data_IF_914996858498
#
_entry.id   IF_914996858498
#
_cell.length_a   1.000
_cell.length_b   1.000
_cell.length_c   1.000
_cell.angle_alpha   90.00
_cell.angle_beta   90.00
_cell.angle_gamma   90.00
#
_symmetry.space_group_name_H-M   'P 1'
#
loop_
_entity.id
_entity.type
_entity.pdbx_description
1 polymer ?
#
# COMPACT_ATOMS: atom_id res chain seq x y z
N UNK A 1 -22.12 -29.01 2.16
CA UNK A 1 -22.96 -27.49 3.02
C UNK A 1 -22.02 -26.66 3.21
N UNK A 2 -22.32 -25.88 2.55
CA UNK A 2 -20.52 -25.04 2.84
C UNK A 2 -21.01 -23.40 1.85
N UNK A 3 -20.77 -22.51 2.69
CA UNK A 3 -20.98 -20.84 1.99
C UNK A 3 -22.16 -20.68 2.11
N UNK A 4 -23.02 -20.46 3.39
CA UNK A 4 -24.30 -19.20 3.80
C UNK A 4 -23.76 -18.07 4.93
N UNK A 5 -22.58 -18.24 4.90
CA UNK A 5 -22.08 -17.18 5.75
C UNK A 5 -20.43 -16.36 5.22
N UNK A 6 -21.28 -15.27 4.36
CA UNK A 6 -20.27 -13.93 4.19
C UNK A 6 -20.89 -12.91 3.25
N UNK A 7 -21.47 -12.10 3.34
CA UNK A 7 -21.76 -11.04 2.38
C UNK A 7 -20.36 -10.54 1.69
N UNK A 8 -20.59 -10.71 0.70
CA UNK A 8 -19.39 -10.42 -0.71
C UNK A 8 -17.58 -10.10 -0.26
N UNK A 9 -17.42 -10.74 0.83
CA UNK A 9 -16.19 -10.36 0.89
C UNK A 9 -14.96 -11.44 -0.20
N UNK A 10 -14.76 -10.76 -1.20
CA UNK A 10 -13.58 -10.40 -2.10
C UNK A 10 -12.53 -9.65 -1.85
N UNK A 11 -11.26 -10.09 -2.95
CA UNK A 11 -10.22 -9.85 -2.93
C UNK A 11 -10.22 -8.50 -3.80
N UNK A 12 -10.27 -7.19 -3.65
CA UNK A 12 -10.38 -6.26 -4.85
C UNK A 12 -9.37 -6.02 -5.19
N UNK A 13 -8.98 -6.89 -6.41
CA UNK A 13 -7.72 -6.47 -7.13
C UNK A 13 -7.83 -4.82 -7.89
N UNK A 14 -9.21 -4.60 -8.33
CA UNK A 14 -9.67 -3.63 -8.98
C UNK A 14 -8.80 -2.52 -7.96
N UNK A 15 -9.67 -2.27 -7.10
CA UNK A 15 -8.96 -0.86 -5.66
C UNK A 15 -7.60 -1.17 -5.63
N UNK A 16 -7.16 -2.41 -4.93
CA UNK A 16 -5.69 -2.00 -5.21
C UNK A 16 -4.51 -1.34 -5.68
N UNK A 17 -5.01 -2.47 -6.98
CA UNK A 17 -4.28 -1.73 -8.36
C UNK A 17 -4.56 -0.25 -8.55
N UNK A 18 -6.04 0.14 -8.63
CA UNK A 18 -6.08 1.58 -8.83
C UNK A 18 -5.42 2.65 -7.71
N UNK A 19 -4.92 2.08 -6.68
CA UNK A 19 -4.53 3.32 -5.39
C UNK A 19 -3.28 3.56 -5.34
N UNK A 20 -2.73 2.17 -6.46
CA UNK A 20 -1.14 2.57 -7.07
C UNK A 20 -1.16 3.78 -7.65
N UNK A 21 -1.86 3.28 -8.75
CA UNK A 21 -1.90 3.99 -10.13
C UNK A 21 -2.13 5.67 -9.36
N UNK A 22 -3.18 5.97 -8.67
CA UNK A 22 -3.64 7.17 -8.78
C UNK A 22 -2.63 7.69 -7.94
N UNK A 23 -2.16 7.08 -6.96
CA UNK A 23 -1.32 7.72 -6.02
C UNK A 23 -0.01 8.19 -6.76
N UNK A 24 0.66 7.44 -8.49
CA UNK A 24 1.53 7.61 -8.64
C UNK A 24 1.53 8.72 -9.67
N UNK A 25 0.17 8.65 -10.14
CA UNK A 25 -0.34 9.80 -11.47
C UNK A 25 -0.45 10.83 -10.56
N UNK A 26 -1.11 10.95 -9.55
CA UNK A 26 -1.42 12.74 -9.10
C UNK A 26 0.33 13.19 -8.50
N UNK A 27 0.97 12.00 -7.85
CA UNK A 27 2.97 12.41 -8.03
C UNK A 27 3.44 13.28 -9.20
N UNK A 28 3.37 12.37 -10.26
CA UNK A 28 3.58 13.46 -11.65
C UNK A 28 3.12 14.37 -12.33
N UNK A 29 1.82 14.48 -12.00
CA UNK A 29 0.78 15.49 -12.03
C UNK A 29 1.59 16.92 -11.11
N UNK A 30 1.62 16.43 -10.09
CA UNK A 30 1.88 17.53 -8.89
C UNK A 30 3.47 17.82 -9.29
N UNK A 31 4.44 17.07 -9.42
CA UNK A 31 5.64 17.21 -10.20
C UNK A 31 5.52 18.36 -11.53
N UNK A 32 5.50 17.91 -12.30
CA UNK A 32 4.94 18.90 -13.55
C UNK A 32 4.50 19.95 -13.26
N UNK A 33 3.26 20.20 -12.34
CA UNK A 33 2.92 21.92 -11.92
C UNK A 33 4.34 22.42 -11.31
N UNK A 34 5.02 21.85 -10.42
CA UNK A 34 6.14 22.40 -9.30
C UNK A 34 7.19 22.40 -10.09
N UNK A 35 7.35 22.40 -11.57
CA UNK A 35 8.67 22.42 -12.16
C UNK A 35 8.04 23.71 -13.22
N UNK A 36 6.62 24.46 -13.51
CA UNK A 36 6.23 25.28 -14.49
C UNK A 36 6.77 26.17 -14.09
N UNK A 37 8.20 26.78 -14.38
CA UNK A 37 8.65 28.32 -14.45
C UNK A 37 7.66 29.64 -14.61
N UNK A 38 6.95 29.67 -15.60
CA UNK A 38 5.66 30.48 -16.08
C UNK A 38 4.57 30.35 -14.66
N UNK A 39 4.56 29.10 -13.92
CA UNK A 39 3.38 28.96 -12.85
C UNK A 39 4.14 29.69 -11.78
N UNK A 40 5.57 29.83 -11.61
CA UNK A 40 6.09 30.23 -10.19
C UNK A 40 6.31 31.74 -10.50
N UNK A 41 6.56 32.36 -11.76
CA UNK A 41 6.76 33.23 -11.83
C UNK A 41 5.02 34.09 -11.93
N UNK A 42 4.02 33.69 -12.07
CA UNK A 42 2.37 34.27 -12.07
C UNK A 42 2.18 34.25 -10.75
N UNK A 43 2.61 33.15 -10.30
CA UNK A 43 2.68 33.52 -8.33
C UNK A 43 3.36 34.38 -7.94
N UNK A 44 4.30 34.80 -8.12
CA UNK A 44 5.30 35.91 -7.71
C UNK A 44 4.80 37.24 -8.10
N UNK A 45 4.43 37.19 -9.20
CA UNK A 45 3.52 38.43 -9.84
C UNK A 45 1.77 38.64 -9.37
N UNK A 46 1.57 37.61 -9.16
CA UNK A 46 0.09 37.88 -8.36
C UNK A 46 -0.30 38.30 -7.38
N UNK A 47 -1.21 37.97 -6.60
CA UNK A 47 -1.89 38.33 -5.33
C UNK A 47 -0.92 38.39 -4.03
N UNK A 48 -0.17 37.48 -4.41
CA UNK A 48 0.75 36.98 -2.86
C UNK A 48 1.95 37.47 -3.44
N UNK A 49 2.26 38.66 -4.08
CA UNK A 49 3.32 39.06 -4.29
C UNK A 49 4.64 39.45 -3.54
N UNK A 50 5.75 39.21 -2.90
CA UNK A 50 6.52 39.07 -2.02
C UNK A 50 6.43 41.41 -2.28
N UNK A 51 6.34 41.30 -0.55
CA UNK A 51 6.39 42.40 0.14
C UNK A 51 7.71 42.94 0.76
N UNK A 52 7.95 44.12 0.86
CA UNK A 52 8.96 44.87 1.49
C UNK A 52 8.38 45.35 2.80
N UNK A 53 9.07 45.81 3.66
CA UNK A 53 8.77 46.88 4.99
C UNK A 53 9.81 48.49 4.28
N UNK A 54 8.65 49.18 4.13
CA UNK A 54 9.55 50.50 3.67
C UNK A 54 9.87 51.25 5.07
N UNK A 55 10.48 52.85 4.59
CA UNK A 55 11.28 53.72 5.94
C UNK A 55 10.47 54.09 7.15
N UNK A 56 8.98 53.92 6.51
CA UNK A 56 7.36 54.45 7.54
C UNK A 56 6.96 53.22 7.99
N UNK A 57 7.71 51.86 8.15
CA UNK A 57 7.36 50.82 8.73
C UNK A 57 5.69 49.81 7.94
N UNK A 58 5.96 50.59 6.52
CA UNK A 58 4.55 50.40 6.04
C UNK A 58 4.96 48.86 4.70
N UNK A 59 3.67 47.86 4.53
CA UNK A 59 4.40 47.11 3.68
C UNK A 59 4.00 47.46 2.29
N UNK A 60 5.08 47.33 1.62
CA UNK A 60 5.13 47.41 0.22
C UNK A 60 5.24 46.55 -0.81
N UNK A 61 4.48 46.42 -2.11
CA UNK A 61 4.89 45.42 -3.37
C UNK A 61 6.60 46.00 -3.46
N UNK A 62 7.04 44.79 -3.51
CA UNK A 62 8.35 44.71 -4.43
C UNK A 62 8.04 45.01 -5.96
N UNK A 63 9.02 45.44 -6.76
CA UNK A 63 9.38 45.64 -8.22
C UNK A 63 9.38 44.42 -8.67
N UNK A 64 9.06 44.48 -10.41
CA UNK A 64 8.96 43.28 -10.77
C UNK A 64 10.27 43.03 -11.36
N UNK A 65 11.28 43.79 -11.50
CA UNK A 65 12.72 43.38 -11.10
C UNK A 65 13.63 42.93 -9.80
N UNK A 66 12.78 43.32 -8.64
CA UNK A 66 12.87 42.97 -7.68
C UNK A 66 12.45 41.39 -7.35
N UNK A 67 11.19 41.18 -7.90
CA UNK A 67 10.62 39.64 -7.58
C UNK A 67 11.25 38.64 -8.01
N UNK A 68 11.99 38.92 -9.44
CA UNK A 68 12.80 37.62 -9.98
C UNK A 68 14.09 37.10 -8.99
N UNK A 69 14.16 37.90 -7.96
CA UNK A 69 15.17 37.35 -6.79
C UNK A 69 14.71 36.41 -5.75
N UNK A 70 13.64 36.11 -5.93
CA UNK A 70 12.50 35.48 -5.11
C UNK A 70 12.12 34.02 -5.78
N UNK A 71 12.32 33.96 -7.59
CA UNK A 71 12.45 32.55 -8.18
C UNK A 71 13.37 31.41 -7.33
N UNK A 72 14.51 31.73 -7.25
CA UNK A 72 15.09 30.28 -7.02
C UNK A 72 14.88 30.17 -5.69
N UNK A 73 15.04 31.08 -4.64
CA UNK A 73 14.48 30.33 -3.20
C UNK A 73 12.83 29.55 -3.32
N UNK A 74 12.12 30.07 -3.85
CA UNK A 74 10.71 29.21 -3.97
C UNK A 74 10.70 28.20 -4.40
N UNK A 75 11.64 27.94 -5.92
CA UNK A 75 12.00 26.57 -6.75
C UNK A 75 12.93 25.66 -5.55
N UNK A 76 13.62 26.53 -5.14
CA UNK A 76 14.23 25.55 -3.96
C UNK A 76 13.42 25.07 -2.60
N UNK A 77 12.89 25.44 -2.41
CA UNK A 77 11.93 25.54 -1.10
C UNK A 77 10.76 24.43 -2.06
N UNK A 78 10.04 24.47 -3.00
CA UNK A 78 9.35 23.31 -3.87
C UNK A 78 10.44 22.17 -4.24
N UNK A 79 11.86 22.05 -4.07
CA UNK A 79 12.34 20.73 -4.95
C UNK A 79 12.47 20.05 -3.10
N UNK A 80 13.06 20.86 -2.44
CA UNK A 80 12.62 20.23 -0.96
C UNK A 80 11.66 19.32 -0.58
N UNK A 81 10.57 20.10 -0.73
CA UNK A 81 9.07 19.50 -0.58
C UNK A 81 8.82 18.36 -1.13
N UNK A 82 9.37 18.46 -2.68
CA UNK A 82 8.89 17.08 -3.24
C UNK A 82 10.14 16.20 -3.14
N UNK A 83 11.05 16.49 -2.74
CA UNK A 83 12.44 15.59 -2.33
C UNK A 83 11.55 14.77 -0.95
N UNK A 84 10.80 15.75 -0.03
CA UNK A 84 10.08 14.98 1.15
C UNK A 84 8.70 13.99 0.59
N UNK A 85 8.18 14.52 -0.23
CA UNK A 85 7.10 13.83 -0.78
C UNK A 85 6.86 12.51 -1.74
N UNK A 86 8.38 12.38 -2.11
CA UNK A 86 8.53 11.40 -2.51
C UNK A 86 9.32 10.41 -1.96
N UNK A 87 9.81 10.45 -0.66
CA UNK A 87 10.02 9.62 0.85
C UNK A 87 8.97 9.01 1.10
N UNK A 88 7.52 9.80 1.21
CA UNK A 88 6.56 9.56 1.76
C UNK A 88 5.59 9.19 0.65
N UNK A 89 5.81 8.61 -1.00
CA UNK A 89 5.17 7.79 -1.50
C UNK A 89 5.72 6.43 -1.24
N UNK A 90 6.78 6.18 -1.05
CA UNK A 90 7.77 4.73 -0.66
C UNK A 90 6.99 4.02 0.24
N UNK A 91 6.25 5.31 1.55
CA UNK A 91 5.70 4.80 2.66
C UNK A 91 4.41 4.31 2.23
N UNK A 92 3.73 4.97 1.08
CA UNK A 92 2.29 4.90 0.58
C UNK A 92 2.11 3.39 -0.02
N UNK A 93 3.41 2.68 -0.80
CA UNK A 93 3.52 1.79 -1.48
C UNK A 93 3.20 0.63 -0.95
N UNK A 94 4.46 0.82 0.15
CA UNK A 94 4.01 -0.16 0.99
C UNK A 94 3.14 -0.58 2.09
N UNK A 95 2.70 0.25 2.34
CA UNK A 95 1.22 0.86 3.18
C UNK A 95 -0.08 -0.22 2.05
N UNK A 96 -0.44 0.19 1.29
CA UNK A 96 -1.31 -0.44 0.03
C UNK A 96 -0.47 -1.94 -0.22
N UNK A 97 0.17 -1.96 -0.21
CA UNK A 97 0.56 -3.85 -0.48
C UNK A 97 0.51 -4.56 0.63
N UNK A 98 0.49 -3.53 1.58
CA UNK A 98 0.42 -4.47 3.05
C UNK A 98 -0.98 -4.70 3.37
N UNK A 99 -1.98 -3.51 2.93
CA UNK A 99 -3.15 -4.13 3.55
C UNK A 99 -3.73 -5.13 2.41
N UNK A 100 -3.04 -4.54 0.94
CA UNK A 100 -3.51 -5.93 0.24
C UNK A 100 -3.13 -6.73 0.44
N UNK A 101 -2.08 -7.86 1.03
CA UNK A 101 -1.39 -8.55 1.79
C UNK A 101 -2.51 -8.77 2.81
N UNK A 102 -3.33 -8.31 3.56
CA UNK A 102 -3.80 -8.64 4.84
C UNK A 102 -5.47 -8.57 4.37
N UNK A 103 -5.42 -8.51 2.93
CA UNK A 103 -6.92 -8.67 2.47
C UNK A 103 -7.19 -9.85 2.08
N UNK A 104 -6.30 -10.48 1.21
CA UNK A 104 -5.84 -11.61 0.45
C UNK A 104 -5.95 -12.84 1.94
N UNK A 105 -5.30 -12.55 2.81
CA UNK A 105 -5.25 -13.29 4.14
C UNK A 105 -6.78 -13.61 4.70
N UNK A 106 -7.40 -12.59 4.63
CA UNK A 106 -8.90 -12.13 5.36
C UNK A 106 -10.05 -13.07 4.45
N UNK A 107 -9.70 -13.29 2.84
CA UNK A 107 -10.46 -13.59 2.15
C UNK A 107 -9.82 -15.54 2.24
N UNK A 108 -8.56 -15.65 1.97
CA UNK A 108 -8.58 -16.95 2.20
C UNK A 108 -9.04 -17.74 3.60
N UNK A 109 -8.75 -16.94 4.47
CA UNK A 109 -9.17 -17.53 6.27
C UNK A 109 -11.17 -17.57 6.16
N UNK A 110 -11.31 -16.81 5.18
CA UNK A 110 -13.21 -16.30 5.47
C UNK A 110 -13.53 -17.66 4.65
N UNK A 111 -12.95 -17.92 3.88
CA UNK A 111 -13.49 -19.28 2.68
C UNK A 111 -12.55 -21.00 2.96
N UNK A 112 -11.73 -20.56 3.59
CA UNK A 112 -11.02 -21.75 3.74
C UNK A 112 -10.37 -21.54 5.31
N UNK A 113 -11.38 -22.06 6.34
CA UNK A 113 -11.06 -21.32 7.32
C UNK A 113 -9.84 -22.46 8.01
N UNK A 114 -10.03 -23.62 7.71
CA UNK A 114 -8.92 -25.01 8.26
C UNK A 114 -7.30 -24.44 8.23
N UNK A 115 -7.46 -23.64 6.89
CA UNK A 115 -5.96 -23.05 6.07
C UNK A 115 -5.25 -22.89 7.66
N UNK A 116 -6.47 -21.72 8.62
CA UNK A 116 -5.70 -21.17 9.65
C UNK A 116 -4.95 -22.00 10.69
N UNK A 117 -5.33 -23.12 10.96
CA UNK A 117 -5.01 -24.42 12.00
C UNK A 117 -2.94 -24.69 11.32
N UNK A 118 -2.56 -23.76 9.71
CA UNK A 118 -1.42 -24.00 10.12
C UNK A 118 -0.46 -22.55 10.57
N UNK A 119 -1.06 -21.90 11.17
CA UNK A 119 -0.40 -20.64 11.63
C UNK A 119 -0.08 -21.20 12.94
N UNK A 120 -1.00 -21.96 14.14
CA UNK A 120 -0.42 -22.24 15.32
C UNK A 120 0.60 -23.23 15.21
N UNK A 121 0.77 -24.44 14.65
CA UNK A 121 1.83 -25.21 14.63
C UNK A 121 3.14 -24.42 14.28
N UNK A 122 3.26 -22.46 13.94
CA UNK A 122 4.56 -22.17 13.84
C UNK A 122 5.05 -21.10 14.91
N UNK A 123 3.76 -20.47 15.58
CA UNK A 123 3.89 -19.63 16.89
C UNK A 123 2.85 -20.28 18.21
N UNK A 124 3.87 -20.57 18.98
CA UNK A 124 2.95 -21.59 19.98
C UNK A 124 2.11 -20.28 21.28
N UNK A 125 2.67 -19.14 20.70
CA UNK A 125 2.01 -17.82 21.02
C UNK A 125 0.56 -17.57 20.78
N UNK A 126 0.51 -17.95 19.54
CA UNK A 126 -0.54 -17.92 18.38
C UNK A 126 -1.76 -19.20 18.80
N UNK A 127 -2.89 -19.08 19.90
CA UNK A 127 -3.92 -19.95 20.28
C UNK A 127 -5.12 -19.03 19.29
N UNK A 128 -5.36 -20.19 18.20
CA UNK A 128 -6.99 -19.43 17.32
C UNK A 128 -8.37 -19.48 17.94
N UNK A 129 -7.83 -20.29 19.60
CA UNK A 129 -8.80 -20.77 20.21
C UNK A 129 -9.53 -19.20 20.49
N UNK A 130 -10.89 -19.21 20.75
CA UNK A 130 -11.87 -18.05 20.98
C UNK A 130 -12.44 -18.31 22.82
N UNK A 131 -12.09 -17.09 23.59
CA UNK A 131 -12.30 -17.18 24.65
C UNK A 131 -13.42 -17.30 25.15
N UNK A 132 -14.36 -17.86 26.67
CA UNK A 132 -15.44 -17.25 26.85
C UNK A 132 -16.09 -16.12 26.72
N UNK A 133 -15.43 -15.52 27.14
CA UNK A 133 -15.74 -13.72 27.19
C UNK A 133 -16.43 -13.49 25.73
N UNK A 134 -15.30 -14.07 24.56
CA UNK A 134 -15.84 -14.01 22.77
C UNK A 134 -16.83 -14.20 22.36
N UNK A 135 -17.34 -15.27 22.81
CA UNK A 135 -18.44 -16.47 22.91
C UNK A 135 -19.58 -15.66 23.58
N UNK A 136 -19.67 -15.31 24.74
CA UNK A 136 -20.54 -14.60 25.41
C UNK A 136 -21.13 -13.43 24.75
N UNK A 137 -20.13 -12.74 24.28
CA UNK A 137 -19.95 -11.29 23.88
C UNK A 137 -20.85 -11.43 21.95
N UNK A 138 -20.50 -12.41 21.68
CA UNK A 138 -20.47 -12.88 20.24
C UNK A 138 -22.50 -12.61 20.14
N UNK A 139 -22.98 -11.73 18.85
CA UNK A 139 -24.14 -11.42 18.34
C UNK A 139 -24.73 -12.80 18.07
N UNK A 140 -23.94 -13.37 17.72
CA UNK A 140 -24.23 -14.34 16.08
C UNK A 140 -22.75 -15.28 15.94
N UNK A 141 -22.72 -16.39 15.17
CA UNK A 141 -21.81 -16.98 14.40
C UNK A 141 -20.68 -16.39 13.72
N UNK A 142 -21.69 -15.49 13.31
CA UNK A 142 -20.45 -14.87 11.91
C UNK A 142 -19.97 -13.61 12.74
N UNK A 143 -20.51 -12.93 13.55
CA UNK A 143 -19.32 -11.69 14.45
C UNK A 143 -17.95 -12.38 14.92
N UNK A 144 -18.27 -13.89 15.87
CA UNK A 144 -17.54 -14.71 16.46
C UNK A 144 -16.56 -15.04 15.38
N UNK A 145 -17.15 -15.65 13.96
CA UNK A 145 -15.59 -16.01 13.10
C UNK A 145 -14.68 -15.02 12.48
N UNK A 146 -15.45 -13.29 12.04
CA UNK A 146 -15.16 -12.48 12.15
C UNK A 146 -13.82 -12.06 13.01
N UNK A 147 -14.03 -12.14 14.23
CA UNK A 147 -12.88 -11.99 14.98
C UNK A 147 -11.89 -12.83 14.96
N UNK A 148 -12.09 -14.40 15.22
CA UNK A 148 -10.89 -15.44 14.55
C UNK A 148 -10.09 -14.87 13.57
N UNK A 149 -10.83 -14.51 12.90
CA UNK A 149 -10.24 -14.00 11.10
C UNK A 149 -9.40 -12.91 11.52
N UNK A 150 -9.99 -11.89 11.91
CA UNK A 150 -8.81 -10.73 12.14
C UNK A 150 -8.03 -11.19 13.02
N UNK A 151 -7.53 -12.04 13.85
CA UNK A 151 -6.66 -12.47 14.73
C UNK A 151 -6.10 -13.12 13.73
N UNK A 152 -6.21 -14.30 13.32
CA UNK A 152 -5.29 -14.56 12.27
C UNK A 152 -4.65 -14.54 11.22
N UNK A 153 -5.72 -13.00 10.46
CA UNK A 153 -5.03 -12.38 9.70
C UNK A 153 -3.57 -11.35 10.08
N UNK A 154 -3.98 -10.75 11.65
CA UNK A 154 -3.16 -10.30 11.67
C UNK A 154 -2.21 -10.56 12.86
N UNK A 155 -2.06 -12.04 12.78
CA UNK A 155 -1.23 -13.37 12.96
C UNK A 155 0.09 -13.60 12.02
N UNK A 156 -0.93 -13.41 10.88
CA UNK A 156 -0.15 -13.86 9.37
C UNK A 156 0.60 -12.67 8.81
N UNK A 157 -0.16 -11.28 9.10
CA UNK A 157 1.51 -9.88 8.70
C UNK A 157 1.91 -9.72 9.69
N UNK A 158 2.05 -10.27 11.10
CA UNK A 158 3.01 -9.80 11.83
C UNK A 158 4.53 -10.27 11.85
N UNK A 159 5.26 -9.19 12.22
CA UNK A 159 6.78 -9.60 11.94
C UNK A 159 7.33 -8.95 11.05
N UNK A 160 8.66 -9.90 10.41
CA UNK A 160 9.69 -9.05 9.46
C UNK A 160 9.03 -9.94 7.79
N UNK A 161 8.87 -8.85 7.17
CA UNK A 161 8.28 -9.67 5.85
C UNK A 161 8.49 -9.85 5.14
N UNK A 162 9.99 -10.96 5.29
CA UNK A 162 9.89 -11.97 4.64
C UNK A 162 9.65 -13.68 5.27
N UNK A 163 9.22 -13.21 6.48
CA UNK A 163 8.28 -14.21 7.41
C UNK A 163 6.91 -13.95 6.72
N UNK A 164 6.15 -13.25 6.69
CA UNK A 164 5.03 -12.45 6.49
C UNK A 164 4.96 -13.27 4.59
N UNK A 165 6.01 -13.11 3.59
CA UNK A 165 5.68 -13.20 2.62
C UNK A 165 5.84 -15.34 2.45
N UNK A 166 6.92 -15.41 3.20
CA UNK A 166 6.52 -16.94 3.41
C UNK A 166 5.58 -17.99 3.97
N UNK A 167 4.76 -17.36 4.83
CA UNK A 167 3.49 -17.55 5.36
C UNK A 167 2.62 -17.69 4.17
N UNK A 168 2.85 -16.41 2.96
CA UNK A 168 1.44 -15.85 2.25
C UNK A 168 1.57 -16.59 1.18
N UNK A 169 2.94 -17.37 0.58
CA UNK A 169 3.74 -18.35 -0.09
C UNK A 169 2.86 -20.11 0.11
N UNK A 170 3.24 -20.01 1.58
CA UNK A 170 2.78 -21.44 2.34
C UNK A 170 1.35 -21.72 2.51
N UNK A 171 0.71 -20.77 2.70
CA UNK A 171 -0.80 -20.59 2.95
C UNK A 171 -1.61 -20.83 1.79
N UNK A 172 -1.01 -20.09 0.77
CA UNK A 172 -1.57 -20.14 -0.83
C UNK A 172 -0.99 -21.29 -1.64
N UNK A 173 -0.07 -22.26 -0.93
CA UNK A 173 0.46 -23.48 -1.38
C UNK A 173 1.53 -22.54 -2.97
N UNK A 174 1.42 -22.13 -3.12
CA UNK A 174 2.34 -20.68 -4.40
C UNK A 174 3.44 -20.25 -3.80
N UNK A 175 4.81 -20.12 -4.96
CA UNK A 175 5.74 -19.16 -5.05
C UNK A 175 5.30 -17.75 -5.08
N UNK A 176 6.07 -16.70 -4.78
CA UNK A 176 6.29 -15.66 -5.14
C UNK A 176 7.62 -16.04 -6.44
N UNK A 177 7.24 -15.17 -7.74
CA UNK A 177 8.56 -15.16 -8.07
C UNK A 177 9.76 -14.39 -7.53
N UNK A 178 10.93 -14.79 -7.96
CA UNK A 178 11.81 -14.38 -6.87
C UNK A 178 12.17 -12.65 -7.13
N UNK A 179 12.05 -12.03 -8.55
CA UNK A 179 12.09 -11.40 -9.02
C UNK A 179 11.49 -9.88 -7.78
N UNK A 180 9.63 -10.93 -7.97
CA UNK A 180 9.03 -9.41 -7.30
C UNK A 180 9.35 -9.69 -6.03
N UNK A 181 9.43 -10.92 -5.05
CA UNK A 181 9.92 -11.23 -3.76
C UNK A 181 10.78 -10.24 -3.10
N UNK A 182 11.57 -10.04 -4.03
CA UNK A 182 13.50 -9.72 -3.51
C UNK A 182 13.35 -8.00 -3.58
N UNK A 183 12.38 -7.93 -5.14
CA UNK A 183 11.88 -6.63 -5.34
C UNK A 183 11.20 -6.03 -3.97
N UNK A 184 10.58 -6.51 -3.30
CA UNK A 184 9.51 -6.08 -2.69
C UNK A 184 9.96 -5.94 -0.89
N UNK A 185 11.00 -6.58 -1.04
CA UNK A 185 11.98 -7.40 0.12
C UNK A 185 12.45 -5.56 -0.07
N UNK A 186 13.18 -5.18 -1.20
CA UNK A 186 13.71 -4.03 -1.40
C UNK A 186 13.11 -2.86 -0.97
N UNK A 187 12.18 -3.05 -1.27
CA UNK A 187 11.13 -1.63 -1.04
C UNK A 187 10.97 -1.39 0.08
N UNK A 188 10.32 -2.39 1.08
CA UNK A 188 10.24 -2.66 2.52
C UNK A 188 10.98 -2.01 3.24
N UNK A 189 12.56 -2.75 3.06
CA UNK A 189 13.60 -2.03 3.48
C UNK A 189 14.15 -0.72 2.97
N UNK A 190 13.63 -0.05 1.67
CA UNK A 190 13.50 1.25 2.13
C UNK A 190 12.56 2.12 2.44
N UNK A 191 11.50 1.78 2.71
CA UNK A 191 10.68 2.11 4.13
C UNK A 191 11.23 2.15 5.14
N UNK A 192 11.28 1.36 5.75
CA UNK A 192 12.25 1.43 6.67
C UNK A 192 12.86 2.09 7.27
N UNK A 193 14.42 2.94 6.17
CA UNK A 193 15.34 3.40 6.24
C UNK A 193 14.03 4.03 6.40
N UNK A 194 13.69 5.01 5.76
CA UNK A 194 12.89 6.24 5.42
C UNK A 194 11.93 6.31 7.14
N UNK A 195 11.10 5.78 7.67
CA UNK A 195 10.79 5.97 8.66
C UNK A 195 11.44 5.69 10.35
N UNK A 196 12.38 4.56 9.87
CA UNK A 196 13.11 4.19 11.40
C UNK A 196 14.47 4.44 11.48
N UNK A 197 15.17 5.12 10.44
CA UNK A 197 16.58 5.66 10.55
C UNK A 197 16.47 7.09 10.03
N UNK A 198 15.22 7.68 10.00
CA UNK A 198 15.21 8.86 9.21
C UNK A 198 16.27 9.25 8.18
N UNK A 199 16.07 8.78 7.39
CA UNK A 199 16.70 8.79 5.81
C UNK A 199 16.32 9.68 5.11
N UNK A 200 17.45 10.73 5.02
CA UNK A 200 16.62 12.05 4.18
C UNK A 200 17.60 12.04 2.81
N UNK A 201 17.81 10.93 2.08
CA UNK A 201 18.77 11.28 0.79
C UNK A 201 17.70 11.55 0.00
N UNK A 202 17.93 11.79 -0.99
CA UNK A 202 16.76 11.92 -2.87
C UNK A 202 16.57 10.66 -2.91
N UNK A 203 15.40 10.86 -3.65
CA UNK A 203 14.32 9.74 -4.36
C UNK A 203 14.52 10.33 -6.20
N UNK A 204 15.17 9.89 -7.19
CA UNK A 204 14.84 10.54 -8.58
C UNK A 204 13.33 10.22 -8.58
N UNK A 205 12.77 10.46 -9.89
CA UNK A 205 11.24 10.24 -10.14
C UNK A 205 11.44 8.80 -10.74
N UNK A 206 12.31 8.14 -11.50
CA UNK A 206 12.54 6.97 -11.49
C UNK A 206 12.22 5.30 -10.71
N UNK A 207 13.14 5.84 -9.89
CA UNK A 207 13.14 5.13 -8.74
C UNK A 207 11.92 5.71 -7.75
N UNK A 208 11.35 5.92 -7.79
CA UNK A 208 10.01 6.43 -7.30
C UNK A 208 8.82 5.36 -8.41
N UNK A 209 8.96 5.55 -9.39
CA UNK A 209 8.01 4.86 -10.62
C UNK A 209 8.44 2.91 -10.01
N UNK A 210 9.77 2.91 -9.93
CA UNK A 210 10.09 1.62 -9.90
C UNK A 210 9.60 1.03 -8.79
N UNK A 211 9.80 1.59 -7.02
CA UNK A 211 8.81 1.23 -6.62
C UNK A 211 7.34 0.49 -6.89
N UNK A 212 6.62 1.96 -7.43
CA UNK A 212 5.10 1.62 -7.42
C UNK A 212 5.24 0.53 -8.52
N UNK A 213 6.19 0.03 -9.54
CA UNK A 213 5.42 -1.12 -10.30
C UNK A 213 5.88 -2.57 -9.64
N UNK A 214 7.14 -2.62 -8.37
CA UNK A 214 7.05 -3.19 -7.65
C UNK A 214 5.84 -3.99 -7.00
N UNK A 215 5.33 -2.71 -6.05
CA UNK A 215 3.96 -2.98 -5.30
C UNK A 215 2.47 -2.98 -6.61
N UNK A 216 2.63 -3.04 -7.94
CA UNK A 216 1.83 -4.00 -8.52
C UNK A 216 1.95 -4.63 -8.63
N UNK A 217 3.27 -5.44 -9.44
CA UNK A 217 3.62 -6.57 -9.26
C UNK A 217 3.00 -7.54 -8.13
N UNK A 218 3.36 -6.85 -6.91
CA UNK A 218 3.16 -7.28 -5.64
C UNK A 218 1.33 -7.83 -5.85
N UNK A 219 0.53 -6.93 -6.11
CA UNK A 219 -1.11 -6.93 -6.03
C UNK A 219 -1.33 -7.79 -6.93
N UNK A 220 -0.55 -7.91 -8.31
CA UNK A 220 -0.74 -9.15 -9.21
C UNK A 220 -0.75 -10.61 -8.29
N UNK A 221 0.08 -10.21 -8.19
CA UNK A 221 0.49 -11.90 -7.82
C UNK A 221 -0.35 -12.03 -6.68
N UNK A 222 -0.92 -11.11 -5.82
CA UNK A 222 -2.00 -11.38 -4.64
C UNK A 222 -2.96 -12.01 -5.80
N UNK A 223 -3.40 -11.61 -6.79
CA UNK A 223 -4.52 -11.63 -7.32
C UNK A 223 -4.68 -13.08 -7.75
N UNK A 224 -3.35 -13.45 -8.22
CA UNK A 224 -3.11 -14.54 -8.74
C UNK A 224 -3.52 -15.92 -8.14
N UNK A 225 -2.70 -15.31 -6.69
CA UNK A 225 -2.84 -16.19 -5.50
C UNK A 225 -3.86 -16.61 -5.19
N UNK A 226 -4.99 -15.55 -5.02
CA UNK A 226 -6.26 -15.77 -4.76
C UNK A 226 -7.12 -16.42 -5.92
N UNK A 227 -7.03 -16.70 -7.22
CA UNK A 227 -7.53 -17.10 -8.22
C UNK A 227 -7.33 -18.34 -8.75
N UNK A 228 -5.97 -18.54 -8.59
CA UNK A 228 -5.28 -20.31 -8.47
C UNK A 228 -6.05 -20.92 -7.46
N UNK A 229 -6.74 -20.14 -6.24
CA UNK A 229 -7.39 -21.34 -5.00
C UNK A 229 -8.90 -21.39 -5.23
N UNK A 230 -9.35 -20.30 -6.23
CA UNK A 230 -10.78 -20.44 -6.53
C UNK A 230 -12.03 -19.70 -5.32
N UNK A 231 -10.75 -18.47 -5.47
CA UNK A 231 -11.55 -17.75 -4.35
C UNK A 231 -12.00 -16.29 -4.94
N UNK A 232 -13.08 -15.70 -4.37
CA UNK A 232 -13.76 -14.68 -4.80
C UNK A 232 -12.65 -13.91 -5.15
N UNK A 233 -12.47 -12.67 -6.31
CA UNK A 233 -11.95 -11.73 -6.62
C UNK A 233 -13.22 -10.93 -7.64
N UNK A 234 -12.20 -9.43 -7.09
CA UNK A 234 -12.87 -8.00 -7.85
C UNK A 234 -11.75 -8.24 -8.93
N UNK A 235 -11.68 -8.22 -10.56
CA UNK A 235 -11.03 -7.84 -11.27
C UNK A 235 -11.51 -7.43 -12.42
N UNK A 236 -11.84 -6.21 -12.27
CA UNK A 236 -12.48 -5.33 -13.64
C UNK A 236 -11.43 -5.28 -15.08
N UNK A 237 -10.59 -5.54 -14.48
CA UNK A 237 -9.36 -5.69 -15.82
C UNK A 237 -9.10 -7.42 -16.51
N UNK A 238 -9.48 -7.97 -16.33
CA UNK A 238 -9.98 -9.27 -16.34
C UNK A 238 -8.28 -9.81 -16.72
N UNK A 239 -7.42 -9.70 -15.60
CA UNK A 239 -6.15 -10.27 -15.72
C UNK A 239 -6.34 -11.63 -14.95
N UNK A 240 -7.11 -12.46 -14.84
CA UNK A 240 -7.22 -13.89 -14.47
C UNK A 240 -8.41 -14.97 -14.40
N UNK A 241 -8.98 -14.18 -15.24
CA UNK A 241 -10.46 -14.96 -15.93
C UNK A 241 -10.20 -16.44 -16.55
N UNK A 242 -8.90 -16.53 -17.21
CA UNK A 242 -8.50 -18.07 -17.77
C UNK A 242 -7.20 -18.52 -17.13
N UNK A 243 -7.13 -18.73 -15.46
CA UNK A 243 -5.77 -19.36 -14.64
C UNK A 243 -6.85 -20.82 -14.34
N UNK A 244 -6.21 -21.41 -14.89
CA UNK A 244 -6.40 -23.18 -14.47
C UNK A 244 -6.71 -23.36 -12.71
N UNK A 245 -7.83 -23.82 -12.44
CA UNK A 245 -8.16 -24.02 -11.06
C UNK A 245 -7.59 -25.20 -11.19
N UNK A 246 -6.70 -25.48 -10.00
CA UNK A 246 -6.16 -26.56 -9.62
C UNK A 246 -7.25 -27.72 -9.23
N UNK A 247 -7.11 -28.64 -9.80
CA UNK A 247 -7.78 -30.05 -9.92
C UNK A 247 -8.19 -30.12 -8.38
N UNK A 248 -9.55 -29.96 -7.79
CA UNK A 248 -9.82 -29.97 -6.49
C UNK A 248 -9.62 -31.39 -5.69
N UNK A 249 -8.84 -31.07 -4.74
CA UNK A 249 -8.08 -32.26 -4.45
C UNK A 249 -9.42 -32.81 -3.72
N UNK A 250 -9.71 -34.32 -3.96
CA UNK A 250 -10.40 -35.33 -3.38
C UNK A 250 -10.42 -35.28 -2.02
N UNK A 251 -11.84 -34.82 -1.38
CA UNK A 251 -11.71 -34.96 -0.02
C UNK A 251 -12.03 -36.51 0.08
N UNK A 252 -11.35 -37.45 0.61
CA UNK A 252 -11.52 -38.55 1.18
C UNK A 252 -12.38 -38.53 3.22
#
# INVERSE_FOLDING_TARGET
MTAVLNGYLRFDHGRWHYELIEALGCSETLQEFCQDEQAVQAYLLGADRPQKIDRDGQLTGIDDAGVSRFAVPIMGSIEIAISAYNRQLVVVVVSITEAAIAEAFRVLFSYRPLVMKDLESNDQSLRLSVGLEDLVAASDLRSLSSKVIERAVSAATQGNKQSVLKRLERLFKRKLPSIVRDGYIALVDRRNRIVHDNWRGDLSRQEVRDYFDVGCEIVEELGRFVSARSLPIDDPMHLFDNMPSEPTEASD
#
